data_IF_867323080902
#
_entry.id   IF_867323080902
#
_cell.length_a   1.000
_cell.length_b   1.000
_cell.length_c   1.000
_cell.angle_alpha   90.00
_cell.angle_beta   90.00
_cell.angle_gamma   90.00
#
_symmetry.space_group_name_H-M   'P 1'
#
loop_
_entity.id
_entity.type
_entity.pdbx_description
1 polymer ?
#
# COMPACT_ATOMS: atom_id res chain seq x y z
N UNK A 1 -15.33 13.98 19.01
CA UNK A 1 -15.29 13.35 20.15
C UNK A 1 -14.73 12.00 19.26
N UNK A 2 -15.72 11.39 18.30
CA UNK A 2 -15.55 9.90 17.76
C UNK A 2 -14.50 10.22 16.60
N UNK A 3 -14.50 11.35 16.23
CA UNK A 3 -13.26 11.89 15.17
C UNK A 3 -12.01 11.76 15.29
N UNK A 4 -11.86 12.36 16.76
CA UNK A 4 -10.66 12.10 17.15
C UNK A 4 -10.06 10.62 18.13
N UNK A 5 -10.83 9.96 18.07
CA UNK A 5 -10.82 8.58 18.56
C UNK A 5 -10.41 8.11 17.69
N UNK A 6 -11.17 7.92 16.57
CA UNK A 6 -10.56 7.53 15.16
C UNK A 6 -9.33 7.37 14.45
N UNK A 7 -8.88 9.07 14.87
CA UNK A 7 -7.65 9.62 14.26
C UNK A 7 -6.34 8.95 14.93
N UNK A 8 -7.08 9.12 16.52
CA UNK A 8 -5.93 8.28 17.16
C UNK A 8 -5.49 6.85 17.50
N UNK A 9 -6.71 5.94 16.95
CA UNK A 9 -6.55 4.77 16.93
C UNK A 9 -5.84 4.35 15.28
N UNK A 10 -6.16 5.18 14.04
CA UNK A 10 -5.33 5.01 12.82
C UNK A 10 -3.58 5.38 13.14
N UNK A 11 -3.60 5.94 13.39
CA UNK A 11 -2.38 6.31 14.32
C UNK A 11 -1.71 5.33 14.66
N UNK A 12 -2.28 4.78 16.32
CA UNK A 12 -1.78 3.94 16.89
C UNK A 12 -1.09 2.91 16.04
N UNK A 13 -2.21 1.95 15.02
CA UNK A 13 -2.44 0.68 14.35
C UNK A 13 -1.27 1.31 13.15
N UNK A 14 -1.38 2.48 12.64
CA UNK A 14 -0.07 3.07 11.36
C UNK A 14 1.65 2.62 12.24
N UNK A 15 1.51 3.05 12.86
CA UNK A 15 2.98 3.22 13.73
C UNK A 15 3.23 1.60 14.06
N UNK A 16 2.40 0.85 14.80
CA UNK A 16 2.64 -0.71 14.73
C UNK A 16 2.68 -1.18 13.83
N UNK A 17 1.99 -1.52 12.32
CA UNK A 17 3.08 -1.77 11.55
C UNK A 17 3.71 -1.22 10.78
N UNK A 18 3.86 0.07 10.93
CA UNK A 18 5.66 0.38 10.55
C UNK A 18 6.36 -0.35 11.29
N UNK A 19 6.27 -0.53 12.83
CA UNK A 19 7.44 -1.43 13.73
C UNK A 19 7.78 -3.04 12.88
N UNK A 20 6.21 -3.46 12.98
CA UNK A 20 6.58 -4.70 12.54
C UNK A 20 6.91 -5.06 11.48
N UNK A 21 6.41 -3.48 10.37
CA UNK A 21 7.60 -3.99 9.02
C UNK A 21 8.98 -3.73 9.18
N UNK A 22 9.46 -2.73 10.10
CA UNK A 22 11.02 -2.79 10.05
C UNK A 22 11.39 -3.81 10.57
N UNK A 23 11.12 -4.06 11.32
CA UNK A 23 11.64 -5.36 11.91
C UNK A 23 11.90 -6.79 11.20
N UNK A 24 10.43 -6.91 10.54
CA UNK A 24 10.49 -8.03 9.85
C UNK A 24 11.26 -8.23 8.42
N UNK A 25 11.51 -6.70 7.84
CA UNK A 25 12.32 -6.30 6.52
C UNK A 25 13.79 -6.33 7.34
N UNK A 26 14.23 -6.30 8.33
CA UNK A 26 15.30 -5.86 8.71
C UNK A 26 15.96 -4.73 8.55
N UNK A 27 15.11 -3.76 8.46
CA UNK A 27 15.43 -2.34 7.59
C UNK A 27 16.96 -1.58 8.30
N UNK A 28 17.07 -1.75 9.89
CA UNK A 28 17.74 -0.78 10.26
C UNK A 28 19.57 -1.62 9.83
N UNK A 29 19.26 -2.99 9.54
CA UNK A 29 20.14 -3.92 9.11
C UNK A 29 20.69 -3.99 7.66
N UNK A 30 19.78 -3.59 6.81
CA UNK A 30 19.66 -3.14 5.55
C UNK A 30 20.39 -1.82 4.85
N UNK A 31 19.86 -0.85 5.79
CA UNK A 31 20.43 0.62 5.92
C UNK A 31 21.68 0.57 6.30
N UNK A 32 22.30 0.28 7.37
CA UNK A 32 23.54 -0.20 8.18
C UNK A 32 24.53 -0.76 6.41
N UNK A 33 23.81 -2.51 6.25
CA UNK A 33 24.64 -2.65 5.31
C UNK A 33 24.78 -1.67 3.79
N UNK A 34 23.74 -0.77 3.25
CA UNK A 34 23.66 0.25 2.44
C UNK A 34 24.65 1.59 2.52
N UNK A 35 24.45 1.95 3.99
CA UNK A 35 25.51 2.96 4.60
C UNK A 35 26.94 2.42 4.51
N UNK A 36 27.61 1.48 4.49
CA UNK A 36 28.70 0.51 4.29
C UNK A 36 29.13 0.25 2.91
N UNK A 37 28.39 0.30 2.16
CA UNK A 37 28.46 -0.28 0.75
C UNK A 37 28.66 1.38 -0.01
N UNK A 38 28.12 3.06 0.64
CA UNK A 38 28.32 3.68 0.09
C UNK A 38 28.16 5.18 1.39
N UNK A 39 29.82 4.72 1.76
CA UNK A 39 29.80 5.79 2.36
C UNK A 39 30.28 7.70 2.64
N UNK A 40 29.59 7.65 1.51
CA UNK A 40 29.63 9.02 0.68
C UNK A 40 28.47 9.82 0.35
N UNK A 41 27.27 8.96 0.41
CA UNK A 41 25.50 8.99 0.20
C UNK A 41 25.17 9.16 1.06
N UNK A 42 24.54 10.64 1.29
CA UNK A 42 23.36 10.78 2.44
C UNK A 42 22.21 9.96 1.96
N UNK A 43 21.53 9.29 3.20
CA UNK A 43 20.23 8.92 3.01
C UNK A 43 19.04 9.77 3.68
N UNK A 44 18.19 10.22 2.79
CA UNK A 44 17.13 11.40 3.17
C UNK A 44 15.87 10.38 3.45
N UNK A 45 15.78 9.61 2.75
CA UNK A 45 14.26 8.85 3.36
C UNK A 45 14.65 7.15 3.22
N UNK A 46 13.91 6.56 3.81
CA UNK A 46 13.94 5.31 3.86
C UNK A 46 12.39 4.67 4.30
N UNK A 47 12.37 3.31 4.01
CA UNK A 47 11.20 2.61 4.07
C UNK A 47 11.08 1.10 3.86
N UNK A 48 9.99 0.40 4.06
CA UNK A 48 9.83 -0.89 3.23
C UNK A 48 8.47 -0.24 2.68
N UNK A 49 8.50 -0.98 1.14
CA UNK A 49 8.04 -0.75 -0.01
C UNK A 49 7.70 -1.95 -0.58
N UNK A 50 6.29 -1.94 -1.32
CA UNK A 50 5.77 -2.78 -2.57
C UNK A 50 6.12 -2.02 -3.33
N UNK A 51 6.78 -2.30 -4.64
CA UNK A 51 7.53 -2.25 -5.81
C UNK A 51 7.02 -2.64 -6.93
N UNK A 52 6.64 -2.08 -8.05
CA UNK A 52 6.48 -2.73 -9.22
C UNK A 52 6.82 -1.35 -10.32
N UNK A 53 7.47 -2.03 -11.22
CA UNK A 53 7.95 -1.82 -12.84
C UNK A 53 6.30 -1.48 -13.60
N UNK A 54 5.92 -0.87 -14.55
CA UNK A 54 4.87 -0.60 -14.94
C UNK A 54 5.19 -0.36 -16.58
N UNK A 55 4.93 -0.84 -17.62
CA UNK A 55 4.51 -0.58 -18.83
C UNK A 55 4.49 0.62 -19.62
N UNK A 56 3.25 1.20 -18.24
CA UNK A 56 2.99 2.49 -18.76
C UNK A 56 2.52 3.33 -17.51
N UNK A 57 2.23 4.87 -17.82
CA UNK A 57 1.70 5.60 -16.59
C UNK A 57 0.23 5.45 -16.29
N UNK A 58 -0.19 3.95 -15.42
CA UNK A 58 -1.31 3.88 -14.91
C UNK A 58 -1.35 3.82 -13.53
N UNK A 59 -2.87 4.33 -13.38
CA UNK A 59 -3.65 4.91 -12.40
C UNK A 59 -3.50 3.98 -11.32
N UNK A 60 -3.00 3.95 -9.66
CA UNK A 60 -3.09 3.13 -9.11
C UNK A 60 -4.35 2.52 -8.59
N UNK A 61 -4.55 0.89 -8.51
CA UNK A 61 -5.69 0.32 -8.04
C UNK A 61 -5.18 -0.95 -7.62
N UNK A 62 -6.30 -1.15 -7.28
CA UNK A 62 -6.48 -2.61 -6.27
C UNK A 62 -6.36 -4.05 -7.65
N UNK A 63 -4.92 -4.00 -7.28
CA UNK A 63 -4.78 -5.34 -8.76
C UNK A 63 -3.78 -6.52 -8.25
N UNK A 64 -3.82 -7.47 -9.11
CA UNK A 64 -3.30 -8.87 -8.43
C UNK A 64 -1.90 -8.42 -8.54
N UNK A 65 -1.55 -7.45 -9.36
CA UNK A 65 -0.15 -6.80 -9.73
C UNK A 65 0.63 -6.57 -8.35
N UNK A 66 -0.17 -6.12 -7.15
CA UNK A 66 0.58 -6.08 -6.09
C UNK A 66 0.57 -6.95 -5.37
N UNK A 67 0.10 -7.95 -5.91
CA UNK A 67 0.62 -9.89 -4.86
C UNK A 67 2.21 -9.94 -5.22
N UNK A 68 2.04 -9.67 -6.40
CA UNK A 68 3.42 -10.34 -7.17
C UNK A 68 4.21 -8.95 -7.08
N UNK A 69 3.83 -7.95 -7.22
CA UNK A 69 4.83 -6.78 -6.38
C UNK A 69 6.32 -6.76 -5.47
N UNK A 70 6.93 -6.85 -6.05
CA UNK A 70 8.43 -6.72 -5.19
C UNK A 70 8.48 -5.99 -3.87
N UNK A 71 8.82 -7.17 -2.96
CA UNK A 71 8.42 -6.89 -1.70
C UNK A 71 10.12 -6.00 -1.14
N UNK A 72 10.71 -4.73 -0.78
CA UNK A 72 12.06 -5.21 -0.01
C UNK A 72 12.14 -3.58 0.64
N UNK A 73 13.39 -2.18 0.53
CA UNK A 73 13.71 -0.82 1.20
C UNK A 73 13.28 -0.36 0.01
N UNK A 74 12.72 0.66 -0.09
CA UNK A 74 13.33 2.20 -1.43
C UNK A 74 13.68 3.08 0.32
N UNK A 75 14.86 3.50 -0.65
CA UNK A 75 16.13 4.21 -0.23
C UNK A 75 15.93 5.82 -0.97
N UNK A 76 16.10 6.85 -0.45
CA UNK A 76 15.83 8.45 -0.93
C UNK A 76 17.51 8.68 -0.58
N UNK A 77 18.69 8.80 -1.79
CA UNK A 77 19.41 9.15 -1.39
C UNK A 77 19.58 11.01 -2.35
N UNK A 78 20.38 11.50 -2.35
CA UNK A 78 20.50 12.96 -2.82
C UNK A 78 20.69 12.84 -4.68
N UNK A 79 21.30 11.54 -5.03
CA UNK A 79 21.21 11.27 -6.74
C UNK A 79 20.34 10.41 -6.92
N UNK A 80 19.61 9.45 -5.85
CA UNK A 80 19.08 8.02 -6.76
C UNK A 80 18.33 7.54 -5.75
N UNK A 81 17.41 6.74 -6.36
CA UNK A 81 16.18 6.04 -5.24
C UNK A 81 16.13 4.39 -5.53
N UNK A 82 16.91 3.59 -4.59
CA UNK A 82 17.47 2.56 -4.84
C UNK A 82 16.57 1.65 -4.02
N UNK A 83 16.05 0.07 -4.97
CA UNK A 83 15.16 -0.23 -4.38
C UNK A 83 15.33 -2.08 -5.12
N UNK A 84 16.22 -2.54 -4.35
CA UNK A 84 16.61 -4.05 -4.87
C UNK A 84 18.26 -3.81 -5.59
N UNK A 85 17.74 -4.52 -6.73
CA UNK A 85 18.89 -3.82 -8.11
C UNK A 85 18.22 -2.74 -9.08
N UNK A 86 16.96 -1.81 -8.29
CA UNK A 86 16.87 -0.87 -8.73
C UNK A 86 17.55 0.17 -8.59
N UNK A 87 18.24 0.93 -9.50
CA UNK A 87 18.96 2.25 -9.08
C UNK A 87 18.54 3.24 -10.46
N UNK A 88 17.89 4.50 -9.50
CA UNK A 88 17.22 4.94 -10.26
C UNK A 88 17.64 6.29 -9.91
N UNK A 89 18.44 7.30 -10.68
CA UNK A 89 19.32 8.17 -10.74
C UNK A 89 18.16 9.53 -10.87
N UNK A 90 18.05 10.44 -9.96
CA UNK A 90 17.10 11.13 -9.97
C UNK A 90 17.17 12.41 -11.32
N UNK A 91 18.22 12.64 -11.94
CA UNK A 91 18.28 13.06 -12.92
C UNK A 91 17.44 12.43 -14.35
N UNK A 92 17.03 11.36 -14.00
CA UNK A 92 16.38 10.74 -15.18
C UNK A 92 14.81 10.87 -14.68
N UNK A 93 14.58 10.84 -13.41
CA UNK A 93 13.24 11.29 -13.67
C UNK A 93 12.74 12.52 -13.65
N UNK A 94 11.46 11.96 -14.96
CA UNK A 94 10.91 13.26 -15.68
C UNK A 94 9.59 13.67 -14.58
N UNK A 95 9.00 12.81 -13.99
CA UNK A 95 7.82 12.80 -13.25
C UNK A 95 7.85 12.27 -11.83
N UNK A 96 7.49 12.95 -10.47
CA UNK A 96 7.02 12.37 -9.23
C UNK A 96 5.98 12.78 -8.52
N UNK A 97 5.28 11.76 -8.49
CA UNK A 97 3.97 11.97 -7.40
C UNK A 97 3.63 10.94 -6.35
N UNK A 98 3.55 12.41 -5.45
CA UNK A 98 3.64 11.38 -4.00
C UNK A 98 2.37 11.24 -3.68
N UNK A 99 1.32 10.01 -3.78
CA UNK A 99 -0.24 9.88 -3.83
C UNK A 99 -0.66 9.46 -2.20
N UNK A 100 -1.16 10.07 -1.50
CA UNK A 100 -1.86 10.24 -0.31
C UNK A 100 -2.37 8.86 -0.11
N UNK A 101 -3.19 8.36 0.51
CA UNK A 101 -3.73 7.31 0.41
C UNK A 101 -4.17 6.92 2.33
N UNK A 102 -5.20 6.84 2.48
CA UNK A 102 -5.74 6.44 4.02
C UNK A 102 -4.72 5.62 4.73
N UNK A 103 -4.34 4.67 4.16
CA UNK A 103 -3.59 3.45 4.66
C UNK A 103 -2.04 3.87 4.50
N UNK A 104 -1.42 4.70 3.59
CA UNK A 104 -0.30 4.82 3.32
C UNK A 104 0.09 6.02 2.18
N UNK A 105 1.11 5.77 1.25
CA UNK A 105 1.89 6.14 0.41
C UNK A 105 1.95 5.60 -0.84
N UNK A 106 1.27 6.13 -1.86
CA UNK A 106 1.87 5.60 -3.27
C UNK A 106 3.12 6.32 -3.91
N UNK A 107 4.00 6.00 -4.07
CA UNK A 107 5.45 7.21 -4.86
C UNK A 107 4.91 6.61 -6.11
N UNK A 108 4.84 7.28 -7.22
CA UNK A 108 4.93 7.13 -8.94
C UNK A 108 6.10 7.82 -9.54
N UNK A 109 7.07 7.47 -9.88
CA UNK A 109 7.75 7.74 -10.77
C UNK A 109 7.94 7.16 -12.25
N UNK A 110 8.03 8.48 -13.05
CA UNK A 110 8.36 8.11 -14.16
C UNK A 110 9.26 8.98 -14.98
N UNK A 111 10.47 7.87 -15.74
CA UNK A 111 11.58 8.42 -16.25
C UNK A 111 11.63 9.06 -17.27
N UNK A 112 12.71 9.93 -18.28
CA UNK A 112 12.71 10.29 -19.53
C UNK A 112 13.26 9.19 -20.14
N UNK A 113 13.14 7.93 -20.19
CA UNK A 113 13.11 6.80 -20.79
C UNK A 113 12.14 6.13 -20.95
N UNK A 114 10.88 6.64 -20.54
CA UNK A 114 9.79 6.10 -20.54
C UNK A 114 9.02 5.02 -19.58
N UNK A 115 9.99 4.76 -18.87
CA UNK A 115 10.23 3.33 -17.31
C UNK A 115 9.12 4.13 -16.61
N UNK A 116 8.87 3.47 -15.79
CA UNK A 116 6.89 3.77 -14.69
C UNK A 116 7.39 3.00 -13.73
N UNK A 117 7.45 3.37 -12.08
CA UNK A 117 7.73 2.54 -10.95
C UNK A 117 6.57 3.44 -9.88
N UNK A 118 5.90 2.28 -9.27
CA UNK A 118 5.47 2.64 -8.23
C UNK A 118 5.47 2.19 -6.93
N UNK A 119 5.77 2.69 -5.93
CA UNK A 119 6.33 2.13 -5.02
C UNK A 119 5.39 2.58 -3.82
N UNK A 120 4.50 1.65 -3.31
CA UNK A 120 3.39 1.84 -1.95
C UNK A 120 4.54 1.65 -0.57
N UNK A 121 4.12 2.74 -0.02
CA UNK A 121 5.36 3.40 1.03
C UNK A 121 4.57 3.40 1.85
N UNK A 122 5.18 2.81 3.23
CA UNK A 122 4.09 3.35 4.58
C UNK A 122 4.22 4.61 4.82
N UNK A 123 3.10 5.52 5.60
CA UNK A 123 3.35 6.83 5.80
C UNK A 123 4.66 7.43 6.76
N UNK A 124 5.41 8.47 6.13
CA UNK A 124 6.47 8.71 7.06
C UNK A 124 6.94 10.23 6.32
N UNK A 125 6.97 10.75 7.06
CA UNK A 125 7.31 12.21 7.22
C UNK A 125 8.85 12.88 6.39
N UNK A 126 9.75 11.91 6.15
CA UNK A 126 10.86 11.94 5.60
C UNK A 126 10.43 12.40 3.97
N UNK A 127 9.65 11.20 3.10
CA UNK A 127 9.24 11.06 2.29
C UNK A 127 8.83 12.21 1.63
N UNK A 128 8.16 13.23 3.17
CA UNK A 128 6.83 14.69 2.35
C UNK A 128 7.51 15.86 2.34
N UNK A 129 8.78 15.59 3.03
CA UNK A 129 10.05 16.64 3.50
C UNK A 129 11.16 16.61 2.63
N UNK A 130 11.24 15.58 2.33
CA UNK A 130 12.83 15.76 1.22
C UNK A 130 12.65 16.36 0.02
N UNK A 131 13.41 17.08 -0.10
CA UNK A 131 13.45 18.36 -1.21
C UNK A 131 14.45 18.07 -2.64
N UNK A 132 14.88 16.39 -2.77
CA UNK A 132 15.55 16.28 -3.73
C UNK A 132 14.86 15.92 -5.17
N UNK A 133 13.77 15.19 -4.57
CA UNK A 133 12.47 14.70 -5.58
C UNK A 133 11.60 15.53 -5.54
N UNK A 134 11.75 15.95 -6.82
CA UNK A 134 10.13 17.43 -7.14
C UNK A 134 8.59 16.58 -7.17
N UNK A 135 8.39 16.11 -5.89
CA UNK A 135 7.37 15.56 -6.00
C UNK A 135 6.54 16.61 -5.69
N UNK A 136 5.33 16.44 -6.65
CA UNK A 136 3.94 16.60 -6.98
C UNK A 136 3.15 16.02 -5.72
N UNK A 137 2.48 16.58 -4.87
CA UNK A 137 1.75 15.61 -3.62
C UNK A 137 0.19 15.87 -3.80
N UNK A 138 -0.28 14.90 -4.32
CA UNK A 138 -1.61 14.73 -4.32
C UNK A 138 -2.40 13.93 -3.66
N UNK A 139 -3.88 13.98 -3.23
CA UNK A 139 -4.96 13.03 -2.49
C UNK A 139 -5.14 12.04 -3.06
N UNK A 140 -4.98 10.59 -3.31
CA UNK A 140 -5.49 9.39 -3.98
C UNK A 140 -6.45 8.51 -3.45
N UNK A 141 -7.37 8.20 -4.30
CA UNK A 141 -7.98 7.06 -4.00
C UNK A 141 -7.95 5.62 -4.74
N UNK A 142 -7.40 4.85 -4.22
CA UNK A 142 -7.55 3.75 -4.69
C UNK A 142 -8.46 2.76 -5.44
N UNK A 143 -9.07 3.03 -6.64
CA UNK A 143 -10.19 2.21 -7.48
C UNK A 143 -9.69 0.75 -7.01
N UNK A 144 -10.64 -0.22 -7.25
CA UNK A 144 -11.08 -1.54 -7.13
C UNK A 144 -10.70 -2.06 -8.94
N UNK A 145 -9.86 -2.66 -8.75
CA UNK A 145 -9.93 -3.49 -10.29
C UNK A 145 -11.31 -4.15 -10.76
N UNK A 146 -11.68 -4.14 -12.13
CA UNK A 146 -12.84 -4.99 -12.04
C UNK A 146 -12.72 -6.53 -11.80
N UNK A 147 -11.46 -6.91 -11.87
CA UNK A 147 -11.11 -8.82 -11.51
C UNK A 147 -11.59 -8.36 -9.44
N UNK A 148 -10.80 -7.79 -8.85
CA UNK A 148 -10.79 -7.30 -7.25
C UNK A 148 -12.33 -7.57 -7.03
N UNK A 149 -13.12 -6.49 -8.16
CA UNK A 149 -15.25 -7.19 -7.75
C UNK A 149 -15.37 -8.34 -7.60
N UNK A 150 -15.43 -8.66 -9.19
CA UNK A 150 -15.41 -10.52 -8.90
C UNK A 150 -15.08 -11.55 -8.06
N UNK A 151 -13.97 -11.26 -8.18
CA UNK A 151 -13.56 -12.36 -6.48
C UNK A 151 -14.14 -12.25 -5.18
N UNK A 152 -14.34 -11.04 -4.73
CA UNK A 152 -14.80 -11.02 -4.00
C UNK A 152 -16.66 -11.62 -4.02
N UNK A 153 -17.50 -11.29 -4.48
CA UNK A 153 -18.40 -11.12 -5.48
C UNK A 153 -18.39 -12.95 -5.29
N UNK A 154 -17.23 -13.40 -6.12
CA UNK A 154 -17.43 -15.50 -5.89
C UNK A 154 -17.21 -15.38 -4.19
N UNK A 155 -16.35 -15.06 -3.55
CA UNK A 155 -16.33 -15.75 -2.19
C UNK A 155 -17.30 -14.77 -1.26
N UNK A 156 -18.10 -14.05 -1.53
CA UNK A 156 -19.12 -14.11 -0.74
C UNK A 156 -20.71 -14.64 -1.52
N UNK A 157 -20.91 -15.23 -1.91
CA UNK A 157 -21.80 -15.79 -3.04
C UNK A 157 -21.31 -17.87 -2.06
N UNK A 158 -20.18 -18.20 -2.35
CA UNK A 158 -19.39 -19.04 -1.20
C UNK A 158 -19.91 -19.01 -0.26
N UNK A 159 -19.55 -17.64 0.55
CA UNK A 159 -19.49 -17.53 2.26
C UNK A 159 -21.38 -17.70 2.79
N UNK A 160 -22.01 -16.92 1.26
CA UNK A 160 -23.66 -17.20 1.97
C UNK A 160 -23.91 -18.97 1.71
N UNK A 161 -23.43 -19.42 0.98
CA UNK A 161 -23.93 -21.13 0.48
C UNK A 161 -23.46 -21.59 1.91
N UNK A 162 -22.45 -21.70 2.16
CA UNK A 162 -21.55 -22.35 3.29
C UNK A 162 -22.32 -21.82 4.30
N UNK A 163 -22.59 -20.65 4.71
CA UNK A 163 -23.73 -20.23 6.13
C UNK A 163 -24.91 -20.98 5.80
N UNK A 164 -25.89 -21.13 4.44
CA UNK A 164 -26.94 -21.78 4.53
C UNK A 164 -26.66 -23.31 4.81
N UNK A 165 -25.93 -23.73 4.31
CA UNK A 165 -25.79 -25.27 4.23
C UNK A 165 -25.50 -25.58 5.65
N UNK A 166 -24.54 -24.77 6.91
CA UNK A 166 -24.82 -24.63 8.16
C UNK A 166 -26.41 -24.46 8.79
N UNK A 167 -27.07 -23.77 8.23
CA UNK A 167 -28.74 -23.63 9.27
C UNK A 167 -29.05 -24.62 8.68
N UNK A 168 -28.77 -25.34 7.29
CA UNK A 168 -29.58 -26.25 6.80
C UNK A 168 -29.47 -27.97 7.89
N UNK A 169 -28.04 -27.41 7.83
CA UNK A 169 -27.62 -28.99 9.02
C UNK A 169 -27.70 -28.56 10.48
N UNK A 170 -27.76 -27.43 10.94
CA UNK A 170 -27.96 -26.89 12.52
C UNK A 170 -26.68 -27.14 13.27
N UNK A 171 -25.58 -26.72 12.22
CA UNK A 171 -24.49 -26.87 12.56
C UNK A 171 -23.75 -25.51 12.90
N UNK A 172 -23.87 -25.22 14.02
CA UNK A 172 -23.66 -24.27 14.97
C UNK A 172 -21.78 -23.41 14.75
N UNK A 173 -20.81 -24.67 14.39
CA UNK A 173 -19.13 -24.48 13.73
C UNK A 173 -19.29 -23.47 12.75
N UNK A 174 -19.87 -24.35 11.32
CA UNK A 174 -20.48 -23.62 10.07
C UNK A 174 -20.70 -22.39 10.29
N UNK A 175 -21.97 -22.05 11.06
CA UNK A 175 -22.57 -20.99 10.86
C UNK A 175 -21.80 -19.71 11.78
N UNK A 176 -21.07 -20.29 12.78
CA UNK A 176 -20.17 -19.18 13.27
C UNK A 176 -18.70 -19.10 12.38
N UNK A 177 -18.06 -19.70 11.62
CA UNK A 177 -16.69 -19.72 10.65
C UNK A 177 -17.65 -18.45 9.54
N UNK A 178 -18.89 -19.18 8.76
CA UNK A 178 -19.08 -18.15 7.84
C UNK A 178 -19.79 -16.73 8.31
N UNK A 179 -19.80 -16.49 9.55
CA UNK A 179 -20.13 -15.07 10.00
C UNK A 179 -18.92 -14.71 10.19
N UNK A 180 -18.00 -14.96 11.04
CA UNK A 180 -15.89 -14.77 10.83
C UNK A 180 -16.22 -14.06 8.94
N UNK A 181 -16.24 -15.24 8.66
CA UNK A 181 -15.49 -14.87 7.51
C UNK A 181 -16.17 -13.47 6.34
N UNK A 182 -17.57 -13.56 6.55
CA UNK A 182 -18.70 -12.75 6.19
C UNK A 182 -17.91 -11.55 7.17
N UNK A 183 -17.80 -11.05 7.92
CA UNK A 183 -16.68 -9.75 9.06
C UNK A 183 -15.61 -9.30 8.67
N UNK A 184 -14.67 -10.45 8.34
CA UNK A 184 -13.12 -10.58 7.44
C UNK A 184 -13.39 -9.94 6.13
N UNK A 185 -14.52 -9.98 5.26
CA UNK A 185 -14.20 -10.10 3.58
C UNK A 185 -15.59 -8.93 3.41
N UNK A 186 -16.89 -9.24 3.95
CA UNK A 186 -17.98 -8.28 3.52
C UNK A 186 -18.57 -7.30 4.27
N UNK A 187 -17.10 -7.20 5.67
CA UNK A 187 -17.68 -5.43 6.32
C UNK A 187 -16.98 -4.41 5.99
N UNK A 188 -15.42 -4.21 5.25
CA UNK A 188 -14.68 -3.98 4.24
C UNK A 188 -15.34 -3.17 3.11
N UNK A 189 -15.68 -4.31 2.25
CA UNK A 189 -16.73 -4.07 1.50
C UNK A 189 -18.21 -3.34 1.45
N UNK A 190 -18.66 -3.20 2.78
CA UNK A 190 -19.73 -2.47 2.70
C UNK A 190 -19.92 -1.17 3.15
N UNK A 191 -18.73 -0.79 4.09
CA UNK A 191 -17.77 0.27 4.59
C UNK A 191 -17.65 1.46 3.37
N UNK A 192 -17.03 0.59 2.24
CA UNK A 192 -16.46 1.45 1.06
C UNK A 192 -17.35 1.59 0.13
N UNK A 193 -18.63 0.65 0.05
CA UNK A 193 -19.45 1.23 -0.86
C UNK A 193 -20.56 2.31 0.03
N UNK A 194 -20.64 2.45 1.12
CA UNK A 194 -21.13 3.42 2.01
C UNK A 194 -20.37 4.36 1.82
N UNK A 195 -18.92 4.66 1.88
CA UNK A 195 -17.75 5.89 1.59
C UNK A 195 -18.19 6.17 0.34
N UNK A 196 -18.48 5.28 -0.77
CA UNK A 196 -18.67 5.78 -2.34
C UNK A 196 -19.98 6.58 -2.16
N UNK A 197 -21.06 5.83 -2.08
CA UNK A 197 -22.45 6.97 -1.74
C UNK A 197 -22.50 8.53 -1.18
N UNK A 198 -21.55 8.54 0.10
CA UNK A 198 -21.45 9.14 0.60
C UNK A 198 -21.17 10.96 -0.34
N UNK A 199 -19.52 10.43 -1.21
CA UNK A 199 -18.90 11.09 -1.90
C UNK A 199 -19.66 11.58 -3.20
N UNK A 200 -21.02 10.90 -3.47
CA UNK A 200 -21.59 10.85 -4.66
C UNK A 200 -22.48 12.26 -4.32
N UNK A 201 -23.37 12.09 -3.19
CA UNK A 201 -24.39 13.36 -2.72
C UNK A 201 -23.59 14.46 -1.81
#
# INVERSE_FOLDING_TARGET
MLSYLTDWLEQVLIGFSRATCYVFYLVPLRLQTFQNQHHDVQILAAGVTKARKMEADAPVQYELGWVASRRGMLILTETCLFCGDWEIPLATVSEAVLLSLTGGYVLKISTVAGDHYQFGLNKNRAWETQSVLPLTKQKGSIKYSPQSLILRAIVLMGVLWYLYQGILAANLAKILLALIASALVGIPLLLRILQKLQQNN
#
